data_IF_729539316848
#
_entry.id   IF_729539316848
#
_cell.length_a   1.000
_cell.length_b   1.000
_cell.length_c   1.000
_cell.angle_alpha   90.00
_cell.angle_beta   90.00
_cell.angle_gamma   90.00
#
_symmetry.space_group_name_H-M   'P 1'
#
loop_
_entity.id
_entity.type
_entity.pdbx_description
1 polymer ?
#
# COMPACT_ATOMS: atom_id res chain seq x y z
N UNK A 1 12.56 0.82 -3.42
CA UNK A 1 12.09 -0.43 -2.18
C UNK A 1 11.02 -1.32 -2.74
N UNK A 2 10.53 -2.58 -2.35
CA UNK A 2 9.33 -3.34 -3.07
C UNK A 2 8.34 -3.04 -2.38
N UNK A 3 6.67 -2.64 -3.30
CA UNK A 3 5.77 -2.72 -2.89
C UNK A 3 5.06 -3.11 -3.81
N UNK A 4 3.97 -3.76 -3.15
CA UNK A 4 2.79 -4.48 -4.11
C UNK A 4 1.83 -3.08 -4.68
N UNK A 5 1.39 -3.34 -5.62
CA UNK A 5 0.33 -2.42 -6.27
C UNK A 5 -0.41 -2.70 -7.18
N UNK A 6 -1.54 -1.82 -6.64
CA UNK A 6 -3.19 -2.07 -7.32
C UNK A 6 -2.71 -0.98 -8.97
N UNK A 7 -2.59 -1.65 -9.84
CA UNK A 7 -2.54 -0.97 -11.26
C UNK A 7 -3.99 -0.61 -12.20
N UNK A 8 -4.89 -2.00 -11.83
CA UNK A 8 -5.93 -2.12 -12.46
C UNK A 8 -7.12 -2.76 -11.19
N UNK A 9 -8.12 -2.12 -11.30
CA UNK A 9 -9.14 -3.09 -10.20
C UNK A 9 -9.02 -4.66 -10.74
N UNK A 10 -9.49 -5.43 -9.59
CA UNK A 10 -9.26 -6.96 -9.75
C UNK A 10 -9.24 -7.86 -8.27
N UNK A 11 -9.74 -9.08 -8.70
CA UNK A 11 -9.12 -9.82 -7.33
C UNK A 11 -7.44 -9.60 -7.40
N UNK A 12 -6.96 -10.31 -5.67
CA UNK A 12 -5.89 -10.25 -5.54
C UNK A 12 -4.62 -10.54 -6.35
N UNK A 13 -4.77 -11.73 -7.26
CA UNK A 13 -4.05 -12.26 -7.95
C UNK A 13 -3.58 -11.17 -9.45
N UNK A 14 -4.55 -9.95 -9.36
CA UNK A 14 -3.88 -9.10 -10.42
C UNK A 14 -2.78 -7.58 -9.87
N UNK A 15 -2.81 -7.60 -8.55
CA UNK A 15 -1.73 -7.09 -7.80
C UNK A 15 -0.17 -7.68 -8.24
N UNK A 16 0.78 -6.50 -8.39
CA UNK A 16 1.90 -6.78 -8.97
C UNK A 16 2.90 -6.38 -7.74
N UNK A 17 4.23 -6.71 -7.99
CA UNK A 17 5.09 -6.42 -7.05
C UNK A 17 6.26 -5.61 -7.71
N UNK A 18 6.89 -4.59 -7.13
CA UNK A 18 7.64 -3.42 -8.00
C UNK A 18 8.78 -2.87 -6.89
N UNK A 19 9.75 -2.41 -8.01
CA UNK A 19 10.64 -1.45 -7.25
C UNK A 19 9.97 -0.17 -7.53
N UNK A 20 9.69 0.35 -6.22
CA UNK A 20 10.06 1.98 -6.41
C UNK A 20 10.66 2.81 -5.74
N UNK A 21 10.81 3.38 -6.24
CA UNK A 21 11.94 5.25 -5.37
C UNK A 21 11.81 4.74 -3.74
N UNK A 22 12.58 4.97 -3.04
CA UNK A 22 12.46 5.39 -1.88
C UNK A 22 11.83 6.88 -1.05
N UNK A 23 11.12 6.07 -0.21
CA UNK A 23 10.29 7.68 0.20
C UNK A 23 11.43 8.49 0.68
N UNK A 24 10.57 9.80 1.25
CA UNK A 24 11.74 10.89 2.00
C UNK A 24 10.72 11.57 2.08
N UNK A 25 10.94 11.38 3.78
CA UNK A 25 10.08 12.13 4.81
C UNK A 25 10.11 13.80 4.34
N UNK A 26 8.78 14.42 4.69
CA UNK A 26 8.25 15.52 4.49
C UNK A 26 8.81 16.50 5.51
N UNK A 27 8.33 17.23 6.10
CA UNK A 27 8.31 18.45 7.33
C UNK A 27 7.61 17.57 8.60
N UNK A 28 7.80 16.86 9.69
CA UNK A 28 6.92 16.27 10.58
C UNK A 28 6.33 14.90 9.86
N UNK A 29 6.97 14.16 8.71
CA UNK A 29 6.26 12.89 8.76
C UNK A 29 7.94 12.18 8.78
N UNK A 30 7.56 10.59 9.19
CA UNK A 30 8.72 9.42 9.35
C UNK A 30 8.44 8.43 8.13
N UNK A 31 9.44 7.62 7.88
CA UNK A 31 9.67 6.67 7.40
C UNK A 31 9.36 5.24 7.67
N UNK A 32 8.67 5.26 7.97
CA UNK A 32 8.35 3.59 8.72
C UNK A 32 9.04 2.06 7.54
N UNK A 33 9.99 1.93 7.90
CA UNK A 33 10.61 0.15 7.43
C UNK A 33 9.83 -0.57 8.16
N UNK A 34 8.43 -0.95 7.11
CA UNK A 34 7.42 -2.11 7.51
C UNK A 34 8.40 -3.24 7.53
N UNK A 35 7.65 -4.05 8.59
CA UNK A 35 8.20 -5.55 8.85
C UNK A 35 6.76 -6.01 8.56
N UNK A 36 6.04 -5.80 9.34
CA UNK A 36 5.08 -6.61 9.08
C UNK A 36 3.29 -5.63 8.58
N UNK A 37 2.41 -6.10 7.48
CA UNK A 37 0.75 -5.51 7.61
C UNK A 37 -0.24 -6.21 7.83
N UNK A 38 -1.06 -5.75 8.28
CA UNK A 38 -2.47 -6.35 8.79
C UNK A 38 -2.92 -6.71 7.08
N UNK A 39 -4.09 -7.85 6.84
CA UNK A 39 -4.62 -7.88 5.45
C UNK A 39 -6.38 -7.87 6.17
N UNK A 40 -7.04 -7.25 6.22
CA UNK A 40 -8.46 -7.09 6.27
C UNK A 40 -9.54 -7.19 4.78
N UNK A 41 -10.57 -7.45 5.63
CA UNK A 41 -11.66 -7.41 4.28
C UNK A 41 -11.52 -5.87 3.55
N UNK A 42 -11.81 -4.83 3.87
CA UNK A 42 -11.92 -3.89 2.98
C UNK A 42 -10.49 -3.59 2.06
N UNK A 43 -9.49 -4.10 2.40
CA UNK A 43 -8.07 -4.26 1.52
C UNK A 43 -9.15 -5.11 0.37
N UNK A 44 -9.28 -5.76 0.05
CA UNK A 44 -10.19 -6.32 -1.12
C UNK A 44 -11.42 -5.41 -1.75
N UNK A 45 -12.07 -4.93 -1.25
CA UNK A 45 -12.87 -4.09 -1.62
C UNK A 45 -12.32 -2.71 -2.39
N UNK A 46 -11.37 -2.36 -1.74
CA UNK A 46 -10.56 -1.21 -2.62
C UNK A 46 -9.75 -1.71 -3.72
N UNK A 47 -8.86 -2.63 -3.42
CA UNK A 47 -8.21 -3.16 -5.09
C UNK A 47 -9.52 -3.52 -5.89
N UNK A 48 -10.95 -4.22 -5.63
CA UNK A 48 -11.57 -4.45 -6.50
C UNK A 48 -12.35 -3.19 -6.97
N UNK A 49 -12.27 -2.24 -6.37
CA UNK A 49 -13.13 -0.72 -6.84
C UNK A 49 -14.60 -0.96 -6.39
N UNK A 50 -14.61 -1.76 -4.94
CA UNK A 50 -16.06 -1.77 -4.25
C UNK A 50 -16.42 -0.48 -2.85
N UNK A 51 -14.71 -0.03 -2.44
CA UNK A 51 -15.19 0.80 -1.29
C UNK A 51 -15.50 2.15 -1.72
N UNK A 52 -15.94 2.80 -0.52
CA UNK A 52 -16.28 3.82 -0.55
C UNK A 52 -14.88 5.08 -0.80
N UNK A 53 -14.09 4.45 -0.68
CA UNK A 53 -12.46 5.40 -0.62
C UNK A 53 -11.45 4.95 -2.07
N UNK A 54 -11.30 5.12 -3.09
CA UNK A 54 -10.78 5.15 -4.11
C UNK A 54 -9.95 5.70 -3.92
N UNK A 55 -8.11 4.98 -3.88
CA UNK A 55 -7.49 6.04 -3.93
C UNK A 55 -6.74 6.19 -5.42
N UNK A 56 -6.15 7.33 -5.85
CA UNK A 56 -5.83 7.03 -7.40
C UNK A 56 -4.48 6.31 -7.72
N UNK A 57 -5.00 5.67 -8.92
CA UNK A 57 -3.96 4.57 -9.72
C UNK A 57 -2.44 5.21 -9.87
N UNK A 58 -1.37 4.39 -9.64
CA UNK A 58 -1.06 2.83 -8.65
C UNK A 58 -1.38 3.17 -7.64
N UNK A 59 -2.06 2.16 -6.78
CA UNK A 59 -1.52 2.47 -5.66
C UNK A 59 -1.30 1.40 -4.85
N UNK A 60 -0.57 1.74 -3.41
CA UNK A 60 -0.13 0.40 -2.50
C UNK A 60 -1.49 0.28 -1.80
N UNK A 61 -2.35 -1.06 -1.69
CA UNK A 61 -3.32 -1.36 -0.79
C UNK A 61 -2.70 -1.68 0.62
N UNK A 62 -3.60 -1.81 1.54
CA UNK A 62 -2.75 -2.04 3.09
C UNK A 62 -3.38 -0.74 4.01
N UNK A 63 -4.17 -1.02 5.10
CA UNK A 63 -4.51 0.26 6.27
C UNK A 63 -3.87 -0.20 7.32
N UNK A 64 -2.87 -1.11 7.52
CA UNK A 64 -2.25 -1.26 8.97
C UNK A 64 -0.83 -1.66 8.36
N UNK A 65 0.30 -1.26 9.47
CA UNK A 65 1.32 -1.74 9.48
C UNK A 65 2.47 -1.45 10.67
N UNK A 66 3.04 -2.13 10.69
CA UNK A 66 4.30 -2.36 12.22
C UNK A 66 5.55 -2.58 11.72
N UNK A 67 6.38 -1.70 12.19
CA UNK A 67 8.01 -1.67 11.52
C UNK A 67 8.51 -0.44 12.75
N UNK A 68 9.54 -0.20 11.96
CA UNK A 68 10.71 0.53 12.73
C UNK A 68 10.63 1.90 11.89
N UNK A 69 10.90 3.17 12.94
CA UNK A 69 10.87 4.29 12.33
C UNK A 69 12.35 4.39 11.79
N UNK A 70 13.31 4.95 10.34
CA UNK A 70 14.39 4.91 10.08
C UNK A 70 14.53 6.56 9.85
N UNK A 71 13.30 7.39 9.60
CA UNK A 71 14.25 8.67 9.61
C UNK A 71 12.85 9.75 9.65
#
# INVERSE_FOLDING_TARGET
MKAVLCKEYGPPESLVIEDVEALKPGMGQVVVGVKACGVNFPDTLIIQGKYQFKPPMPFAPGGEVAGIVKE
#
